data_IF_633130839785
#
_entry.id   IF_633130839785
#
_cell.length_a   1.000
_cell.length_b   1.000
_cell.length_c   1.000
_cell.angle_alpha   90.00
_cell.angle_beta   90.00
_cell.angle_gamma   90.00
#
_symmetry.space_group_name_H-M   'P 1'
#
loop_
_entity.id
_entity.type
_entity.pdbx_description
1 polymer ?
#
# COMPACT_ATOMS: atom_id res chain seq x y z
N UNK A 1 -7.68 11.28 -3.00
CA UNK A 1 -6.83 12.45 -3.06
C UNK A 1 -7.75 12.78 -4.09
N UNK A 2 -7.52 14.25 -3.98
CA UNK A 2 -8.08 15.31 -5.07
C UNK A 2 -7.16 16.06 -5.72
N UNK A 3 -6.76 16.62 -6.96
CA UNK A 3 -5.84 17.03 -7.26
C UNK A 3 -6.11 17.80 -8.68
N UNK A 4 -5.61 19.71 -8.30
CA UNK A 4 -5.92 20.25 -9.58
C UNK A 4 -4.45 20.82 -10.39
N UNK A 5 -4.29 20.32 -11.33
CA UNK A 5 -3.10 21.14 -12.20
C UNK A 5 -3.27 21.81 -13.06
N UNK A 6 -3.01 23.14 -13.25
CA UNK A 6 -3.09 23.99 -14.51
C UNK A 6 -2.45 23.22 -15.47
N UNK A 7 -1.58 22.42 -15.50
CA UNK A 7 -0.84 21.95 -16.80
C UNK A 7 -0.98 20.59 -17.03
N UNK A 8 -2.17 20.23 -16.36
CA UNK A 8 -2.72 18.63 -16.50
C UNK A 8 -3.96 19.25 -17.51
N UNK A 9 -4.07 17.96 -18.57
CA UNK A 9 -5.25 18.18 -19.39
C UNK A 9 -6.68 17.17 -19.22
N UNK A 10 -6.67 16.61 -17.81
CA UNK A 10 -7.22 15.86 -17.13
C UNK A 10 -8.41 16.98 -16.78
N UNK A 11 -9.68 16.37 -17.25
CA UNK A 11 -10.38 17.47 -16.40
C UNK A 11 -11.48 16.23 -15.78
N UNK A 12 -11.95 16.39 -14.59
CA UNK A 12 -13.19 15.29 -13.76
C UNK A 12 -12.66 14.08 -14.26
N UNK A 13 -11.26 13.61 -14.30
CA UNK A 13 -10.53 12.31 -14.37
C UNK A 13 -10.95 11.57 -12.78
N UNK A 14 -11.17 10.57 -12.53
CA UNK A 14 -10.90 9.64 -12.07
C UNK A 14 -9.76 8.81 -12.07
N UNK A 15 -8.82 8.44 -11.33
CA UNK A 15 -7.66 7.46 -11.76
C UNK A 15 -7.48 6.21 -10.37
N UNK A 16 -7.08 5.00 -10.80
CA UNK A 16 -7.38 4.09 -10.06
C UNK A 16 -5.96 3.56 -9.65
N UNK A 17 -4.87 3.92 -10.04
CA UNK A 17 -3.52 3.92 -9.32
C UNK A 17 -3.53 4.22 -8.39
N UNK A 18 -2.46 3.09 -7.91
CA UNK A 18 -2.33 3.27 -6.34
C UNK A 18 -1.03 4.64 -5.82
N UNK A 19 -1.45 5.21 -4.77
CA UNK A 19 -0.48 6.61 -4.79
C UNK A 19 -0.54 6.66 -2.87
N UNK A 20 0.75 6.64 -2.39
CA UNK A 20 0.51 7.17 -0.99
C UNK A 20 0.58 8.61 -0.56
N UNK A 21 -0.09 8.94 0.46
CA UNK A 21 0.21 10.51 1.05
C UNK A 21 1.43 10.81 0.99
N UNK A 22 2.49 10.16 1.58
CA UNK A 22 3.86 11.25 1.27
C UNK A 22 4.61 11.12 -0.34
N UNK A 23 3.73 10.52 -1.28
CA UNK A 23 3.98 10.39 -2.66
C UNK A 23 4.05 12.39 -3.28
N UNK A 24 3.25 12.97 -2.38
CA UNK A 24 2.95 14.55 -2.42
C UNK A 24 4.23 14.87 -2.29
N UNK A 25 5.09 14.41 -1.32
CA UNK A 25 6.02 15.90 -0.98
C UNK A 25 6.88 15.29 -2.02
N UNK A 26 7.16 14.22 -2.90
CA UNK A 26 8.19 13.95 -3.66
C UNK A 26 7.87 14.59 -4.74
N UNK A 27 6.26 14.54 -4.95
CA UNK A 27 5.45 15.74 -6.48
C UNK A 27 5.36 16.97 -6.29
N UNK A 28 5.54 17.70 -5.26
CA UNK A 28 5.61 19.04 -4.75
C UNK A 28 7.47 19.28 -5.44
N UNK A 29 8.76 18.86 -5.02
CA UNK A 29 9.84 18.81 -5.14
C UNK A 29 9.74 18.79 -7.21
N UNK A 30 9.08 18.19 -7.62
CA UNK A 30 9.54 17.80 -9.17
C UNK A 30 8.57 18.71 -9.79
N UNK A 31 7.65 18.84 -9.57
CA UNK A 31 6.43 20.41 -9.59
C UNK A 31 6.97 21.57 -9.57
N UNK A 32 8.13 21.84 -8.03
CA UNK A 32 9.02 22.97 -8.06
C UNK A 32 10.53 22.94 -8.94
N UNK A 33 10.99 21.70 -9.70
CA UNK A 33 11.81 21.65 -10.62
C UNK A 33 12.57 21.26 -9.67
N UNK A 34 12.86 21.01 -8.56
CA UNK A 34 13.67 20.54 -7.24
C UNK A 34 14.05 19.47 -7.64
N UNK A 35 15.36 18.60 -7.49
CA UNK A 35 16.10 17.26 -7.29
C UNK A 35 14.97 16.85 -5.81
N UNK A 36 14.43 15.68 -6.28
CA UNK A 36 14.08 14.95 -4.99
C UNK A 36 15.21 14.21 -4.38
N UNK A 37 14.55 14.38 -3.08
CA UNK A 37 15.84 14.09 -1.96
C UNK A 37 15.87 12.62 -1.94
N UNK A 38 17.24 11.75 -2.09
CA UNK A 38 17.26 10.76 -1.90
C UNK A 38 16.57 9.54 -0.98
N UNK A 39 16.33 10.22 0.23
CA UNK A 39 15.83 9.56 1.27
C UNK A 39 14.16 9.73 0.99
N UNK A 40 13.72 10.51 -0.13
CA UNK A 40 12.14 10.16 0.16
C UNK A 40 11.93 8.57 -0.75
N UNK A 41 10.72 8.24 -0.02
CA UNK A 41 10.44 7.17 -0.16
C UNK A 41 9.06 6.82 -1.45
N UNK A 42 8.48 8.31 -1.48
CA UNK A 42 7.33 8.64 -2.12
C UNK A 42 8.07 8.55 -3.55
N UNK A 43 7.16 8.78 -4.52
CA UNK A 43 7.47 8.70 -6.15
C UNK A 43 6.79 9.99 -6.63
N UNK A 44 6.25 10.98 -7.49
CA UNK A 44 6.29 11.80 -7.77
C UNK A 44 4.84 11.13 -8.59
N UNK A 45 3.88 11.87 -8.64
CA UNK A 45 2.56 11.45 -9.18
C UNK A 45 2.58 12.10 -10.64
N UNK A 46 3.19 13.44 -10.78
CA UNK A 46 3.43 13.71 -12.33
C UNK A 46 2.81 13.12 -13.77
N UNK A 47 3.93 12.18 -13.59
CA UNK A 47 3.92 11.12 -14.53
C UNK A 47 1.90 10.36 -15.18
N UNK A 48 1.11 10.54 -13.59
CA UNK A 48 0.15 9.84 -13.92
C UNK A 48 -0.78 10.95 -14.42
N UNK A 49 -0.89 12.11 -13.65
CA UNK A 49 -1.58 13.47 -13.47
C UNK A 49 -1.47 13.98 -15.28
N UNK A 50 -0.19 13.98 -16.03
CA UNK A 50 0.59 14.67 -17.07
C UNK A 50 0.53 13.46 -18.28
N UNK A 51 0.88 12.26 -17.93
CA UNK A 51 1.43 12.13 -18.73
C UNK A 51 0.25 10.70 -19.32
N UNK A 52 -0.66 10.25 -18.06
CA UNK A 52 -1.70 8.92 -18.13
C UNK A 52 -0.94 7.70 -18.01
N UNK A 53 0.13 8.20 -17.18
CA UNK A 53 1.23 6.96 -17.20
C UNK A 53 0.53 5.75 -15.98
N UNK A 54 1.09 4.67 -15.71
CA UNK A 54 0.55 3.76 -15.35
C UNK A 54 1.96 3.69 -14.08
N UNK A 55 1.80 3.31 -13.00
CA UNK A 55 2.65 3.81 -11.86
C UNK A 55 3.26 2.16 -11.68
N UNK A 56 2.71 1.32 -12.01
CA UNK A 56 3.12 -0.07 -11.64
C UNK A 56 2.82 -0.61 -10.58
N UNK A 57 2.66 0.06 -9.32
CA UNK A 57 2.36 0.47 -8.07
C UNK A 57 1.23 -1.11 -8.03
N UNK A 58 1.78 -2.31 -7.25
CA UNK A 58 0.86 -3.45 -6.66
C UNK A 58 0.11 -2.71 -5.78
N UNK A 59 0.94 -2.64 -4.93
CA UNK A 59 0.21 -2.27 -3.75
C UNK A 59 0.65 -1.02 -2.75
N UNK A 60 -0.25 -0.74 -2.00
CA UNK A 60 -0.29 0.29 -0.63
C UNK A 60 0.24 -0.70 0.69
N UNK A 61 1.52 -0.17 1.24
CA UNK A 61 1.47 -0.09 2.78
C UNK A 61 1.35 0.93 3.60
N UNK A 62 0.06 0.37 4.57
CA UNK A 62 -0.30 0.77 5.72
C UNK A 62 0.51 0.40 6.83
N UNK A 63 0.62 1.29 8.07
CA UNK A 63 1.59 1.09 9.41
C UNK A 63 0.66 1.78 10.27
N UNK A 64 0.47 0.83 11.67
CA UNK A 64 -0.52 1.81 12.64
C UNK A 64 0.78 0.79 14.01
N UNK A 65 1.14 1.90 14.79
CA UNK A 65 1.91 1.30 15.44
C UNK A 65 1.23 1.81 17.31
N UNK A 66 0.42 1.91 17.10
CA UNK A 66 -0.94 2.07 18.06
C UNK A 66 -0.87 3.93 18.21
N UNK A 67 -1.54 4.34 19.18
CA UNK A 67 -1.12 5.56 19.86
C UNK A 67 -1.34 5.66 21.05
N UNK A 68 -2.12 5.06 22.06
CA UNK A 68 -2.37 5.30 23.48
C UNK A 68 -1.87 3.51 24.15
N UNK A 69 -1.80 2.31 23.51
CA UNK A 69 -1.28 1.09 23.30
C UNK A 69 -0.93 0.66 22.12
N UNK A 70 0.49 -0.33 22.74
CA UNK A 70 1.19 -0.75 21.44
C UNK A 70 0.51 -1.85 20.81
N UNK A 71 -0.04 -1.81 19.94
CA UNK A 71 -0.52 -2.83 18.94
C UNK A 71 -0.11 -2.18 17.51
N UNK A 72 1.14 -3.59 16.94
CA UNK A 72 1.57 -3.31 15.75
C UNK A 72 1.22 -3.83 14.19
N UNK A 73 0.39 -3.34 13.79
CA UNK A 73 -0.36 -3.85 12.37
C UNK A 73 0.38 -3.23 11.01
N UNK A 74 0.41 -3.64 10.26
CA UNK A 74 1.02 -3.73 8.52
C UNK A 74 -0.40 -4.19 7.69
N UNK A 75 -0.55 -3.20 6.72
CA UNK A 75 -1.81 -3.26 5.85
C UNK A 75 -1.63 -3.20 4.46
N UNK A 76 -1.10 -4.31 3.68
CA UNK A 76 -0.92 -4.60 2.36
C UNK A 76 -2.66 -4.20 1.27
N UNK A 77 -2.55 -3.47 0.72
CA UNK A 77 -4.07 -3.04 0.06
C UNK A 77 -3.22 -2.91 -1.44
N UNK A 78 -4.11 -4.03 -2.32
CA UNK A 78 -3.93 -3.74 -3.44
C UNK A 78 -5.27 -3.52 -3.94
N UNK A 79 -5.54 -3.41 -5.56
CA UNK A 79 -7.23 -3.01 -6.32
C UNK A 79 -7.93 -4.26 -5.15
N UNK A 80 -7.37 -5.36 -5.68
CA UNK A 80 -7.84 -6.49 -5.57
C UNK A 80 -8.54 -7.29 -4.47
N UNK A 81 -7.66 -7.37 -3.35
CA UNK A 81 -7.82 -7.44 -1.90
C UNK A 81 -6.78 -6.77 -1.21
N UNK A 82 -6.99 -6.96 0.50
CA UNK A 82 -6.89 -6.57 1.52
C UNK A 82 -6.27 -7.39 2.55
N UNK A 83 -4.75 -7.17 3.06
CA UNK A 83 -4.62 -8.12 3.88
C UNK A 83 -3.78 -7.10 5.36
N UNK A 84 -4.13 -7.62 6.54
CA UNK A 84 -3.51 -7.13 7.67
C UNK A 84 -2.87 -7.93 8.12
N UNK A 85 -1.74 -8.01 8.66
CA UNK A 85 -0.90 -8.39 8.96
C UNK A 85 -1.23 -8.17 11.04
N UNK A 86 -1.26 -8.18 12.12
CA UNK A 86 -0.83 -7.88 13.14
C UNK A 86 -0.40 -9.19 14.24
N UNK A 87 0.94 -8.09 14.91
CA UNK A 87 1.52 -9.08 15.51
C UNK A 87 1.59 -9.56 16.86
N UNK A 88 0.25 -9.28 17.27
CA UNK A 88 -0.57 -9.66 19.28
C UNK A 88 -1.67 -9.67 18.65
N UNK A 89 -2.19 -10.19 17.23
CA UNK A 89 -3.73 -10.56 17.40
C UNK A 89 -4.00 -11.83 16.20
N UNK A 90 -5.03 -11.57 15.77
CA UNK A 90 -5.71 -12.04 14.33
C UNK A 90 -5.05 -11.37 13.28
N UNK A 91 -4.79 -12.33 11.92
CA UNK A 91 -4.26 -11.54 11.03
C UNK A 91 -5.79 -11.62 9.71
N UNK A 92 -5.68 -10.30 8.97
CA UNK A 92 -6.88 -10.59 8.18
C UNK A 92 -6.62 -10.30 6.90
N UNK A 93 -7.72 -10.94 5.83
CA UNK A 93 -7.73 -10.84 4.37
C UNK A 93 -9.34 -10.68 4.08
N UNK A 94 -9.16 -9.68 2.98
CA UNK A 94 -10.46 -9.26 2.54
C UNK A 94 -10.51 -9.15 0.86
N UNK A 95 -11.79 -9.57 0.41
CA UNK A 95 -11.61 -9.44 -1.14
C UNK A 95 -12.41 -8.54 -1.70
N UNK A 96 -11.71 -7.47 -1.54
CA UNK A 96 -12.62 -5.78 -1.74
C UNK A 96 -12.94 -5.58 -2.77
N UNK A 97 -13.15 -6.77 -3.88
CA UNK A 97 -13.96 -6.28 -4.64
C UNK A 97 -15.26 -6.98 -4.45
N UNK A 98 -15.37 -7.93 -3.83
CA UNK A 98 -16.67 -8.94 -3.49
C UNK A 98 -16.89 -8.38 -2.09
N UNK A 99 -16.28 -8.23 -1.69
CA UNK A 99 -16.69 -7.36 -0.01
C UNK A 99 -15.84 -6.14 -0.13
N UNK A 100 -16.85 -5.06 -0.03
CA UNK A 100 -16.40 -3.75 -0.55
C UNK A 100 -15.91 -2.73 1.22
N UNK A 101 -17.06 -3.77 2.05
CA UNK A 101 -17.32 -3.09 3.35
C UNK A 101 -16.75 -4.08 4.40
N UNK A 102 -15.93 -4.71 3.89
CA UNK A 102 -14.43 -5.76 4.93
C UNK A 102 -15.49 -6.49 6.24
N UNK A 103 -16.11 -6.99 5.53
CA UNK A 103 -17.04 -7.53 6.62
C UNK A 103 -16.45 -9.41 7.12
N UNK A 104 -15.91 -9.56 5.92
CA UNK A 104 -16.08 -10.87 5.94
C UNK A 104 -14.10 -11.44 5.88
N UNK A 105 -13.44 -11.35 7.33
CA UNK A 105 -12.01 -12.30 7.31
C UNK A 105 -12.09 -13.39 6.49
N UNK A 106 -11.09 -13.39 5.31
CA UNK A 106 -10.83 -14.72 4.52
C UNK A 106 -9.48 -15.33 5.24
N UNK A 107 -8.77 -14.75 5.85
CA UNK A 107 -7.73 -15.38 6.33
C UNK A 107 -7.05 -16.54 6.77
N UNK A 108 -8.29 -17.25 7.42
CA UNK A 108 -8.23 -18.71 7.69
C UNK A 108 -9.24 -19.51 7.13
N UNK A 109 -9.52 -19.52 5.86
CA UNK A 109 -9.96 -20.09 4.77
C UNK A 109 -9.38 -20.26 4.17
N UNK A 110 -8.93 -22.15 4.03
CA UNK A 110 -7.94 -22.39 3.68
C UNK A 110 -7.52 -22.54 1.57
N UNK A 111 -9.28 -21.93 1.38
CA UNK A 111 -9.43 -21.44 -0.56
C UNK A 111 -8.65 -20.56 -0.53
N UNK A 112 -8.34 -19.67 0.49
CA UNK A 112 -7.02 -18.64 0.20
C UNK A 112 -5.81 -18.34 0.49
N UNK A 113 -5.16 -19.82 0.60
CA UNK A 113 -4.05 -19.89 0.64
C UNK A 113 -3.23 -19.03 -0.48
N UNK A 114 -2.93 -19.74 -1.24
CA UNK A 114 -2.51 -19.28 -2.61
C UNK A 114 -2.56 -17.39 -2.53
N UNK A 115 -3.71 -16.79 -2.40
CA UNK A 115 -3.30 -15.52 -2.54
C UNK A 115 -3.28 -15.13 -1.10
N UNK A 116 -3.19 -15.19 -0.05
CA UNK A 116 -2.63 -15.42 1.50
C UNK A 116 -1.07 -14.87 1.02
N UNK A 117 -0.41 -15.97 0.69
CA UNK A 117 0.97 -16.47 0.55
C UNK A 117 1.39 -15.27 -0.39
N UNK A 118 1.07 -15.07 -1.27
CA UNK A 118 1.50 -13.67 -2.12
C UNK A 118 1.22 -12.66 -2.26
N UNK A 119 0.33 -11.63 -1.28
CA UNK A 119 0.28 -10.92 -0.48
C UNK A 119 1.00 -10.56 0.95
N UNK A 120 1.44 -11.49 1.61
CA UNK A 120 2.51 -11.45 2.37
C UNK A 120 3.90 -11.47 2.18
N UNK A 121 4.39 -12.08 0.71
CA UNK A 121 5.56 -11.97 0.30
C UNK A 121 5.67 -10.44 -0.71
N UNK A 122 4.58 -10.40 -1.03
CA UNK A 122 4.22 -8.77 -1.48
C UNK A 122 4.66 -7.73 -0.28
N UNK A 123 4.04 -7.79 0.87
CA UNK A 123 4.49 -7.35 1.94
C UNK A 123 5.38 -7.30 2.72
N UNK A 124 6.05 -8.15 2.37
CA UNK A 124 7.55 -8.15 3.20
C UNK A 124 8.45 -7.72 1.98
N UNK A 125 8.59 -8.01 0.98
CA UNK A 125 9.04 -7.30 -0.03
C UNK A 125 8.99 -5.48 0.07
N UNK A 126 8.04 -5.04 0.12
CA UNK A 126 7.95 -3.71 0.19
C UNK A 126 8.22 -2.92 1.88
N UNK A 127 8.14 -3.89 2.42
CA UNK A 127 8.56 -3.74 4.33
C UNK A 127 10.09 -3.98 4.15
N UNK A 128 10.67 -4.73 3.46
CA UNK A 128 12.04 -4.79 3.34
C UNK A 128 12.54 -3.73 2.70
N UNK A 129 11.89 -2.78 1.38
CA UNK A 129 12.51 -1.66 0.82
C UNK A 129 12.80 -0.87 1.82
N UNK A 130 11.80 -0.77 2.26
CA UNK A 130 11.86 0.44 3.77
C UNK A 130 12.38 0.57 4.92
N UNK A 131 13.19 -0.87 5.05
CA UNK A 131 13.98 -0.91 6.28
C UNK A 131 12.61 -1.47 8.09
N UNK A 132 12.02 -1.72 7.35
CA UNK A 132 10.37 -1.59 8.35
C UNK A 132 11.43 -2.66 9.37
N UNK A 133 11.03 -2.58 10.92
CA UNK A 133 11.26 -3.26 11.58
C UNK A 133 10.56 -4.14 12.18
N UNK A 134 9.44 -5.00 11.81
CA UNK A 134 8.47 -5.77 11.47
C UNK A 134 8.42 -7.08 10.30
N UNK A 135 9.67 -6.36 9.78
CA UNK A 135 9.74 -7.24 8.23
C UNK A 135 10.39 -8.84 8.46
N UNK A 136 10.83 -9.24 9.65
CA UNK A 136 11.52 -10.58 10.25
C UNK A 136 10.29 -11.59 11.08
N UNK A 137 8.88 -10.52 11.54
CA UNK A 137 8.14 -11.35 12.24
C UNK A 137 6.96 -11.72 10.92
N UNK A 138 6.76 -11.07 10.04
CA UNK A 138 6.09 -11.15 8.61
C UNK A 138 6.54 -12.69 7.54
N UNK A 139 7.94 -12.37 7.82
CA UNK A 139 8.69 -13.64 6.92
C UNK A 139 8.45 -15.14 7.94
N UNK A 140 8.38 -15.43 9.69
CA UNK A 140 7.88 -15.95 9.70
C UNK A 140 6.42 -16.92 9.70
N UNK A 141 5.89 -15.97 9.37
CA UNK A 141 4.41 -16.59 9.43
C UNK A 141 3.79 -16.59 8.07
N UNK A 142 4.52 -16.62 7.05
CA UNK A 142 4.66 -16.95 5.84
C UNK A 142 4.90 -18.89 5.57
N UNK A 143 5.76 -18.99 6.14
CA UNK A 143 6.00 -20.35 6.57
C UNK A 143 4.97 -21.17 7.13
N UNK A 144 4.58 -20.63 8.44
CA UNK A 144 3.41 -20.99 8.96
C UNK A 144 2.16 -21.27 8.22
N UNK A 145 1.90 -20.56 7.54
CA UNK A 145 0.19 -20.67 6.57
C UNK A 145 0.43 -21.66 5.71
#
# INVERSE_FOLDING_TARGET
>A
MIIKDPNSDRVNQEDDNLVYLHDLTSTVFDLANQKVPESFEGQSILPIMRQHQDNQRKGVLGQLAGHFVYFEQRMWRRKDYKLVFNATDVCELYNIRNDPEEMHNLFYDPQYNSIKKEMLEEMRAEMKRLNDPLENWVYRIIDEI
#
